data_IF_234936408575
#
_entry.id   IF_234936408575
#
_cell.length_a   1.000
_cell.length_b   1.000
_cell.length_c   1.000
_cell.angle_alpha   90.00
_cell.angle_beta   90.00
_cell.angle_gamma   90.00
#
_symmetry.space_group_name_H-M   'P 1'
#
loop_
_entity.id
_entity.type
_entity.pdbx_description
1 polymer ?
#
# COMPACT_ATOMS: atom_id res chain seq x y z
N UNK A 1 45.32 -45.69 -68.35
CA UNK A 1 45.80 -44.14 -67.84
C UNK A 1 45.58 -44.21 -66.35
N UNK A 2 46.58 -44.43 -65.35
CA UNK A 2 47.43 -43.76 -65.09
C UNK A 2 47.44 -42.50 -64.97
N UNK A 3 47.25 -41.56 -63.50
CA UNK A 3 48.89 -41.97 -62.48
C UNK A 3 48.31 -41.34 -61.37
N UNK A 4 49.10 -41.36 -59.86
CA UNK A 4 48.23 -41.23 -58.75
C UNK A 4 49.65 -40.08 -57.81
N UNK A 5 49.47 -39.98 -56.55
CA UNK A 5 50.02 -39.95 -55.81
C UNK A 5 49.77 -38.52 -55.12
N UNK A 6 50.43 -38.04 -53.74
CA UNK A 6 50.79 -38.51 -52.37
C UNK A 6 50.11 -37.56 -51.43
N UNK A 7 50.02 -38.12 -50.12
CA UNK A 7 51.38 -38.87 -49.10
C UNK A 7 51.90 -38.28 -47.97
N UNK A 8 51.56 -37.90 -47.22
CA UNK A 8 52.14 -37.43 -45.60
C UNK A 8 51.63 -37.98 -44.16
N UNK A 9 51.74 -38.15 -42.71
CA UNK A 9 52.70 -37.57 -42.38
C UNK A 9 52.76 -36.43 -41.31
N UNK A 10 52.96 -36.73 -40.25
CA UNK A 10 53.02 -38.03 -38.88
C UNK A 10 52.50 -37.12 -38.33
N UNK A 11 51.74 -38.40 -37.17
CA UNK A 11 52.03 -38.96 -36.03
C UNK A 11 52.08 -38.33 -34.88
N UNK A 12 51.95 -39.02 -33.39
CA UNK A 12 51.62 -38.74 -31.75
C UNK A 12 51.08 -37.78 -31.69
N UNK A 13 50.61 -37.89 -29.95
CA UNK A 13 51.00 -38.64 -29.00
C UNK A 13 50.11 -39.00 -27.99
N UNK A 14 49.92 -39.92 -26.85
CA UNK A 14 49.16 -39.36 -25.89
C UNK A 14 49.89 -38.74 -24.25
N UNK A 15 49.03 -38.19 -23.93
CA UNK A 15 49.09 -37.64 -22.50
C UNK A 15 47.98 -37.80 -21.83
N UNK A 16 47.15 -38.02 -20.94
CA UNK A 16 46.65 -37.97 -19.83
C UNK A 16 47.55 -36.80 -18.34
N UNK A 17 47.11 -36.04 -18.04
CA UNK A 17 47.04 -35.06 -16.75
C UNK A 17 46.44 -34.61 -15.79
N UNK A 18 45.92 -35.09 -14.83
CA UNK A 18 45.28 -35.05 -13.60
C UNK A 18 46.02 -33.94 -13.38
N UNK A 19 45.05 -32.56 -12.83
CA UNK A 19 45.60 -30.87 -12.39
C UNK A 19 44.99 -31.45 -10.93
N UNK A 20 45.93 -31.30 -9.62
CA UNK A 20 45.06 -31.28 -8.21
C UNK A 20 45.19 -29.75 -7.76
N UNK A 21 43.62 -30.05 -6.73
CA UNK A 21 43.19 -29.61 -5.85
C UNK A 21 44.95 -28.48 -4.97
N UNK A 22 44.51 -26.70 -4.87
CA UNK A 22 45.14 -26.54 -3.91
C UNK A 22 44.90 -25.19 -3.20
N UNK A 23 44.52 -24.87 -2.02
CA UNK A 23 43.41 -24.76 -1.56
C UNK A 23 43.50 -22.74 -1.16
N UNK A 24 42.00 -21.99 -1.24
CA UNK A 24 42.60 -20.23 -0.92
C UNK A 24 41.90 -20.20 0.38
N UNK A 25 42.36 -19.55 1.15
CA UNK A 25 41.87 -19.04 2.31
C UNK A 25 40.38 -18.45 3.03
N UNK A 26 39.88 -18.80 4.33
CA UNK A 26 38.61 -18.17 4.23
C UNK A 26 38.71 -16.60 4.35
N UNK A 27 37.69 -15.96 4.00
CA UNK A 27 37.32 -14.83 4.12
C UNK A 27 35.63 -15.32 5.32
N UNK A 28 35.36 -14.44 6.22
CA UNK A 28 34.41 -14.67 6.87
C UNK A 28 33.19 -13.38 6.59
N UNK A 29 32.16 -13.54 5.71
CA UNK A 29 31.04 -12.70 5.31
C UNK A 29 30.37 -12.31 6.83
N UNK A 30 30.63 -11.46 7.85
CA UNK A 30 29.50 -10.62 8.62
C UNK A 30 28.22 -10.59 8.50
N UNK A 31 27.20 -10.57 8.48
CA UNK A 31 26.18 -10.03 8.57
C UNK A 31 25.70 -8.89 9.23
N UNK A 32 25.87 -7.56 8.64
CA UNK A 32 25.28 -6.58 9.41
C UNK A 32 23.92 -6.10 9.10
N UNK A 33 22.93 -6.36 9.86
CA UNK A 33 21.73 -6.29 9.83
C UNK A 33 20.98 -4.61 9.67
N UNK A 34 20.74 -4.28 8.85
CA UNK A 34 20.26 -2.93 8.53
C UNK A 34 19.10 -2.62 9.97
N UNK A 35 19.10 -1.46 10.55
CA UNK A 35 17.96 -1.02 10.78
C UNK A 35 16.79 -0.21 10.05
N UNK A 36 15.88 -0.62 9.90
CA UNK A 36 14.47 -0.11 9.67
C UNK A 36 13.83 0.23 11.16
N UNK A 37 13.77 1.91 11.10
CA UNK A 37 13.19 2.60 12.28
C UNK A 37 11.69 3.38 11.53
N UNK A 38 10.95 2.56 11.58
CA UNK A 38 9.65 3.15 11.31
C UNK A 38 8.91 3.95 12.57
N UNK A 39 9.52 5.17 12.90
CA UNK A 39 8.69 6.08 13.60
C UNK A 39 7.03 6.47 12.98
N UNK A 40 6.09 5.80 13.10
CA UNK A 40 5.04 7.09 12.35
C UNK A 40 3.83 7.04 13.83
N UNK A 41 3.83 8.37 14.11
CA UNK A 41 2.92 8.77 14.96
C UNK A 41 1.73 9.74 14.76
N UNK A 42 0.41 8.71 14.08
CA UNK A 42 -0.76 9.57 13.62
C UNK A 42 -1.26 10.11 14.75
N UNK A 43 -1.38 11.27 15.34
CA UNK A 43 -2.07 11.94 16.21
C UNK A 43 -3.65 12.07 15.91
N UNK A 44 -4.13 11.72 16.95
CA UNK A 44 -5.59 11.49 17.35
C UNK A 44 -5.91 12.78 17.15
N UNK A 45 -7.34 13.61 16.43
CA UNK A 45 -7.92 14.42 16.82
C UNK A 45 -9.17 14.21 17.72
N UNK A 46 -8.86 14.60 18.76
CA UNK A 46 -10.51 14.50 19.71
C UNK A 46 -11.03 16.08 19.33
N UNK A 47 -12.36 16.12 20.10
CA UNK A 47 -13.17 15.74 20.61
C UNK A 47 -14.29 16.09 20.32
N UNK A 48 -15.44 15.70 20.71
CA UNK A 48 -17.11 16.40 21.52
C UNK A 48 -16.87 15.33 22.58
N UNK A 49 -18.21 15.93 23.30
CA UNK A 49 -18.27 15.52 24.59
C UNK A 49 -19.93 15.50 25.15
N UNK A 50 -21.00 14.74 25.52
CA UNK A 50 -22.01 14.71 26.62
C UNK A 50 -22.14 13.12 26.49
N UNK A 51 -21.43 13.23 27.83
CA UNK A 51 -22.37 12.98 29.23
C UNK A 51 -24.13 12.10 29.43
N UNK A 52 -23.32 11.12 30.24
CA UNK A 52 -24.11 10.08 30.82
C UNK A 52 -26.13 10.40 30.85
N UNK A 53 -27.03 9.34 30.96
CA UNK A 53 -27.54 9.02 31.56
C UNK A 53 -28.09 7.40 31.65
N UNK A 54 -29.08 7.23 32.32
CA UNK A 54 -28.89 5.68 33.05
C UNK A 54 -30.34 4.76 32.78
N UNK A 55 -30.41 3.53 32.87
CA UNK A 55 -30.86 2.18 32.08
C UNK A 55 -32.42 2.60 32.60
N UNK A 56 -33.07 1.85 31.73
CA UNK A 56 -34.30 1.22 31.95
C UNK A 56 -35.16 0.66 30.59
N UNK A 57 -35.81 -0.60 31.21
CA UNK A 57 -36.32 -1.27 30.44
C UNK A 57 -37.65 -2.22 31.08
N UNK A 58 -38.66 -3.01 30.37
CA UNK A 58 -39.67 -2.66 29.19
C UNK A 58 -41.02 -1.74 29.17
N UNK A 59 -41.56 -1.88 28.28
CA UNK A 59 -43.31 -2.43 28.66
C UNK A 59 -43.82 -2.17 27.24
N UNK A 60 -44.94 -3.24 27.00
CA UNK A 60 -46.16 -3.57 25.98
C UNK A 60 -46.89 -2.47 25.73
N UNK A 61 -47.95 -2.32 24.11
CA UNK A 61 -49.10 -1.93 24.40
C UNK A 61 -49.48 -1.53 22.69
N UNK A 62 -49.31 -1.81 21.48
CA UNK A 62 -50.73 -2.71 20.61
C UNK A 62 -51.70 -1.54 20.14
N UNK A 63 -52.47 -2.30 19.02
CA UNK A 63 -52.96 -1.07 18.55
C UNK A 63 -52.91 0.05 17.64
N UNK A 64 -53.51 0.59 16.74
CA UNK A 64 -54.44 0.29 15.15
C UNK A 64 -54.92 1.37 14.63
N UNK A 65 -55.11 1.06 13.11
CA UNK A 65 -56.05 1.28 12.53
C UNK A 65 -57.05 2.53 12.00
N UNK A 66 -56.53 3.69 10.95
CA UNK A 66 -57.52 4.03 9.62
C UNK A 66 -56.37 4.87 9.02
N UNK A 67 -56.55 5.40 7.77
CA UNK A 67 -57.37 5.32 6.59
C UNK A 67 -58.56 6.31 6.71
N UNK A 68 -58.58 7.18 5.44
CA UNK A 68 -58.49 7.33 4.62
C UNK A 68 -58.91 8.34 3.18
N UNK A 69 -57.77 8.39 2.25
CA UNK A 69 -58.04 9.51 1.34
C UNK A 69 -59.03 10.73 0.83
N UNK A 70 -58.65 11.38 -0.32
CA UNK A 70 -57.57 12.54 -1.39
C UNK A 70 -58.28 13.59 -1.53
N UNK A 71 -57.38 14.10 -2.54
CA UNK A 71 -57.31 14.92 -3.52
C UNK A 71 -56.57 16.66 -2.60
N UNK A 72 -56.19 17.49 -3.31
CA UNK A 72 -56.19 17.62 -5.14
C UNK A 72 -55.33 18.25 -5.53
N UNK A 73 -55.48 18.73 -6.69
CA UNK A 73 -53.98 19.07 -8.02
C UNK A 73 -53.72 20.96 -8.03
N UNK A 74 -52.62 21.41 -8.12
CA UNK A 74 -52.44 22.40 -8.92
C UNK A 74 -51.02 22.46 -9.17
N UNK A 75 -50.48 23.14 -10.05
CA UNK A 75 -49.80 23.18 -10.56
C UNK A 75 -49.30 24.93 -10.36
N UNK A 76 -47.80 24.95 -10.16
CA UNK A 76 -47.52 26.62 -11.49
C UNK A 76 -46.06 26.76 -10.51
N UNK A 77 -45.11 26.85 -11.89
CA UNK A 77 -43.96 27.99 -12.04
C UNK A 77 -42.93 28.30 -10.97
N UNK A 78 -41.90 28.31 -11.18
CA UNK A 78 -40.24 29.33 -10.75
C UNK A 78 -40.92 30.60 -10.76
N UNK A 79 -40.29 31.70 -9.81
CA UNK A 79 -40.23 32.66 -9.95
C UNK A 79 -38.71 33.17 -9.53
N UNK A 80 -37.32 33.06 -10.33
CA UNK A 80 -36.43 33.94 -9.90
C UNK A 80 -36.57 35.43 -10.01
N UNK A 81 -35.34 35.88 -9.33
CA UNK A 81 -35.98 37.55 -8.23
C UNK A 81 -34.09 37.37 -8.90
N UNK A 82 -33.84 38.32 -9.29
CA UNK A 82 -32.13 38.77 -9.37
C UNK A 82 -32.56 40.16 -9.02
N UNK A 83 -31.85 40.65 -7.89
CA UNK A 83 -31.47 41.82 -7.25
C UNK A 83 -30.02 42.53 -8.36
N UNK A 84 -30.61 43.23 -9.11
CA UNK A 84 -29.64 44.46 -9.99
C UNK A 84 -29.34 46.01 -9.04
N UNK A 85 -27.97 45.57 -8.82
CA UNK A 85 -27.32 46.78 -8.23
C UNK A 85 -26.15 47.50 -9.33
N UNK A 86 -26.25 48.54 -9.54
CA UNK A 86 -25.58 49.73 -10.75
C UNK A 86 -23.87 49.81 -9.97
N UNK A 87 -22.94 48.94 -9.01
CA UNK A 87 -21.70 49.92 -8.40
C UNK A 87 -20.62 49.90 -9.87
N UNK A 88 -20.07 50.91 -9.90
CA UNK A 88 -18.79 51.46 -11.04
C UNK A 88 -18.06 52.21 -10.21
N UNK A 89 -17.12 51.25 -9.25
CA UNK A 89 -16.03 51.52 -8.34
C UNK A 89 -14.78 50.59 -8.59
N UNK A 90 -13.89 50.19 -8.81
CA UNK A 90 -13.05 49.59 -8.47
C UNK A 90 -12.36 49.14 -7.42
N UNK A 91 -11.90 47.96 -6.96
CA UNK A 91 -11.99 47.05 -5.10
C UNK A 91 -10.64 47.73 -5.21
N UNK A 92 -10.29 47.88 -4.19
CA UNK A 92 -9.36 48.48 -3.15
C UNK A 92 -8.49 47.08 -2.63
N UNK A 93 -6.84 46.60 -3.04
CA UNK A 93 -6.51 45.43 -2.87
C UNK A 93 -6.70 45.64 -1.11
N UNK A 94 -6.92 44.14 -0.67
CA UNK A 94 -7.29 44.01 0.56
C UNK A 94 -6.36 42.97 0.88
N UNK A 95 -5.38 42.87 1.85
CA UNK A 95 -4.38 42.39 1.74
C UNK A 95 -4.32 40.61 2.54
N UNK A 96 -6.11 40.45 2.79
CA UNK A 96 -6.08 39.09 2.80
C UNK A 96 -6.23 38.37 1.41
N UNK A 97 -5.96 38.74 0.39
CA UNK A 97 -6.21 38.36 -1.08
C UNK A 97 -4.55 37.49 -1.04
N UNK A 98 -3.60 38.75 -1.00
CA UNK A 98 -2.23 37.92 -0.67
C UNK A 98 -1.49 37.35 0.32
N UNK A 99 -2.28 36.56 0.80
CA UNK A 99 -1.80 35.18 1.81
C UNK A 99 -2.80 34.11 1.22
N UNK A 100 -4.20 34.16 0.66
CA UNK A 100 -4.62 33.54 -0.27
C UNK A 100 -3.93 32.82 -1.30
N UNK A 101 -2.74 33.87 -1.98
CA UNK A 101 -2.30 33.90 -3.35
C UNK A 101 -0.86 33.34 -2.72
N UNK A 102 -0.36 33.89 -1.82
CA UNK A 102 1.03 33.17 -1.46
C UNK A 102 0.75 31.66 -1.08
N UNK A 103 -0.79 31.10 -0.45
CA UNK A 103 -0.82 29.53 0.08
C UNK A 103 -1.25 28.66 -1.38
N UNK A 104 -1.54 29.29 -2.34
CA UNK A 104 -1.77 28.80 -3.69
C UNK A 104 -0.30 28.83 -4.43
N UNK A 105 0.24 29.46 -4.32
CA UNK A 105 2.22 29.54 -4.64
C UNK A 105 2.61 28.81 -4.11
N UNK A 106 2.77 28.50 -2.86
CA UNK A 106 3.48 27.47 -1.97
C UNK A 106 2.70 26.05 -2.75
N UNK A 107 1.65 26.18 -2.98
CA UNK A 107 0.86 24.67 -3.46
C UNK A 107 1.82 24.47 -4.56
N UNK A 108 1.78 25.72 -5.53
CA UNK A 108 2.25 25.31 -6.75
C UNK A 108 3.58 25.01 -7.14
N UNK A 109 4.17 25.47 -5.49
CA UNK A 109 5.74 25.38 -5.73
C UNK A 109 5.95 24.17 -5.50
N UNK A 110 5.10 23.15 -3.94
CA UNK A 110 5.00 22.01 -3.87
C UNK A 110 4.84 20.65 -5.13
N UNK A 111 3.52 21.37 -5.84
CA UNK A 111 3.19 20.42 -6.98
C UNK A 111 4.55 20.82 -8.12
N UNK A 112 5.42 21.43 -7.98
CA UNK A 112 6.62 22.18 -8.93
C UNK A 112 7.78 20.80 -8.83
N UNK A 113 7.65 19.81 -7.41
CA UNK A 113 8.60 18.89 -7.18
C UNK A 113 8.02 17.35 -8.40
N UNK A 114 7.29 17.57 -9.48
CA UNK A 114 6.96 16.76 -10.22
C UNK A 114 7.56 16.96 -11.56
N UNK A 115 8.20 18.22 -11.86
CA UNK A 115 9.04 18.69 -12.90
C UNK A 115 10.11 17.76 -13.38
N UNK A 116 9.39 16.60 -14.47
CA UNK A 116 10.53 15.41 -15.12
C UNK A 116 10.25 14.07 -14.42
N UNK A 117 9.09 14.05 -13.47
CA UNK A 117 8.80 12.69 -13.41
C UNK A 117 6.98 11.95 -14.47
N UNK A 118 7.55 12.55 -15.73
CA UNK A 118 6.72 11.98 -16.79
C UNK A 118 6.46 10.55 -17.29
N UNK A 119 6.13 9.99 -16.22
CA UNK A 119 6.24 8.40 -16.32
C UNK A 119 5.03 7.85 -16.86
N UNK A 120 4.52 8.56 -18.50
CA UNK A 120 3.89 8.01 -19.32
C UNK A 120 4.62 6.91 -19.64
N UNK A 121 4.21 6.12 -20.29
CA UNK A 121 5.07 5.13 -21.61
C UNK A 121 4.75 5.80 -22.94
N UNK A 122 6.13 5.52 -23.54
CA UNK A 122 5.98 5.80 -25.42
C UNK A 122 5.07 5.44 -26.00
N UNK A 123 4.32 6.10 -26.67
CA UNK A 123 3.19 5.40 -27.43
C UNK A 123 3.69 4.74 -28.52
N UNK A 124 3.40 3.44 -28.62
CA UNK A 124 3.93 2.87 -29.82
C UNK A 124 2.91 2.17 -30.69
N UNK A 125 3.35 2.94 -31.87
CA UNK A 125 2.39 2.62 -33.17
C UNK A 125 1.94 1.06 -33.74
N UNK A 126 1.14 0.66 -33.81
CA UNK A 126 1.27 -0.63 -34.87
C UNK A 126 0.25 -1.62 -33.87
N UNK A 127 0.49 -2.08 -32.53
CA UNK A 127 0.30 -2.66 -31.26
C UNK A 127 -0.90 -2.72 -30.94
N UNK A 128 -1.81 -2.91 -30.76
CA UNK A 128 -3.41 -2.91 -29.26
C UNK A 128 -2.48 -3.34 -28.36
N UNK A 129 -1.49 -2.44 -27.36
CA UNK A 129 -1.20 -2.93 -26.26
C UNK A 129 -2.17 -2.33 -25.59
N UNK A 130 -2.56 -2.67 -23.90
CA UNK A 130 -3.54 -2.33 -22.81
C UNK A 130 -3.04 -0.79 -22.41
N UNK A 131 -3.44 0.11 -22.63
CA UNK A 131 -2.88 1.05 -21.58
C UNK A 131 -4.18 0.86 -20.11
N UNK A 132 -2.90 0.41 -19.44
CA UNK A 132 -3.14 -0.32 -18.01
C UNK A 132 -3.18 1.46 -16.86
N UNK A 133 -2.89 2.49 -17.67
CA UNK A 133 -2.70 3.59 -17.11
C UNK A 133 -4.36 4.45 -16.65
N UNK A 134 -4.85 3.78 -17.74
CA UNK A 134 -6.56 4.13 -17.69
C UNK A 134 -7.61 2.97 -18.27
N UNK A 135 -7.07 1.93 -18.58
CA UNK A 135 -8.21 0.71 -18.77
C UNK A 135 -8.77 0.14 -17.41
N UNK A 136 -9.91 -0.83 -17.99
CA UNK A 136 -10.20 -1.30 -16.94
C UNK A 136 -10.64 -2.72 -17.39
N UNK A 137 -9.44 -3.55 -18.44
CA UNK A 137 -9.28 -4.33 -18.92
C UNK A 137 -9.65 -5.70 -18.19
N UNK A 138 -10.57 -6.93 -18.38
CA UNK A 138 -11.09 -8.06 -17.61
C UNK A 138 -11.37 -8.09 -16.51
N UNK A 139 -11.64 -6.59 -15.76
CA UNK A 139 -11.98 -6.25 -13.94
C UNK A 139 -13.07 -7.05 -14.33
N UNK A 140 -13.77 -7.71 -13.31
CA UNK A 140 -14.99 -8.87 -12.63
C UNK A 140 -15.57 -9.53 -13.83
N UNK A 141 -14.75 -9.77 -15.27
CA UNK A 141 -15.20 -11.01 -16.44
C UNK A 141 -15.11 -12.06 -16.01
N UNK A 142 -13.99 -12.50 -14.83
CA UNK A 142 -13.92 -14.18 -15.15
C UNK A 142 -12.93 -14.14 -13.84
N UNK A 143 -13.66 -15.34 -13.29
CA UNK A 143 -13.28 -15.52 -11.48
C UNK A 143 -12.11 -15.96 -12.20
N UNK A 144 -10.96 -16.81 -10.59
CA UNK A 144 -9.89 -17.50 -10.66
C UNK A 144 -10.37 -18.99 -11.04
N UNK A 145 -9.13 -19.93 -10.90
CA UNK A 145 -9.27 -21.35 -10.81
C UNK A 145 -9.34 -21.67 -9.61
N UNK A 146 -10.27 -22.89 -9.71
CA UNK A 146 -10.13 -23.15 -7.91
C UNK A 146 -8.96 -23.42 -6.89
N UNK A 147 -7.91 -24.09 -7.90
CA UNK A 147 -6.58 -24.42 -7.34
C UNK A 147 -5.86 -22.78 -6.67
N UNK A 148 -6.47 -22.00 -7.36
CA UNK A 148 -5.75 -20.88 -7.28
C UNK A 148 -6.47 -19.41 -6.26
N UNK A 149 -7.89 -19.73 -6.34
CA UNK A 149 -8.87 -19.80 -5.30
C UNK A 149 -8.58 -20.35 -3.64
N UNK A 150 -8.29 -21.08 -3.77
CA UNK A 150 -7.68 -22.07 -2.38
C UNK A 150 -6.36 -21.63 -1.92
N UNK A 151 -6.05 -21.41 -2.95
CA UNK A 151 -4.28 -20.57 -2.20
C UNK A 151 -4.39 -19.23 -2.18
N UNK A 152 -5.13 -18.35 -2.71
CA UNK A 152 -5.33 -16.70 -2.07
C UNK A 152 -6.84 -16.75 -0.74
N UNK A 153 -7.48 -17.65 -0.72
CA UNK A 153 -8.06 -17.73 0.91
C UNK A 153 -8.03 -18.55 2.15
N UNK A 154 -6.84 -19.07 1.15
CA UNK A 154 -5.94 -20.30 3.04
C UNK A 154 -5.73 -19.22 4.20
N UNK A 155 -6.51 -19.99 5.33
CA UNK A 155 -5.69 -18.80 6.11
C UNK A 155 -4.71 -18.59 6.65
N UNK A 156 -3.59 -17.59 7.43
CA UNK A 156 -2.57 -16.96 7.47
C UNK A 156 -2.37 -18.08 8.70
N UNK A 157 -1.01 -18.43 8.21
CA UNK A 157 0.01 -19.12 9.65
C UNK A 157 0.26 -17.79 10.79
N UNK A 158 -0.12 -18.18 11.96
CA UNK A 158 -0.16 -17.28 12.96
C UNK A 158 1.46 -16.85 13.27
N UNK A 159 2.65 -17.90 12.85
CA UNK A 159 3.66 -17.28 12.41
C UNK A 159 4.38 -16.03 11.49
N UNK A 160 3.33 -16.41 10.58
CA UNK A 160 3.66 -14.96 9.30
C UNK A 160 2.66 -13.22 9.63
N UNK A 161 2.14 -13.27 11.28
CA UNK A 161 2.06 -12.34 11.33
C UNK A 161 2.28 -11.30 12.58
N UNK A 162 2.87 -10.27 12.12
CA UNK A 162 3.20 -9.37 12.72
C UNK A 162 2.77 -8.24 14.07
N UNK A 163 3.21 -7.80 15.13
CA UNK A 163 2.39 -6.72 15.71
C UNK A 163 3.54 -5.26 15.49
N UNK A 164 2.50 -4.54 14.59
CA UNK A 164 3.51 -3.04 15.68
C UNK A 164 3.14 -2.69 17.30
N UNK A 165 4.54 -1.77 17.29
CA UNK A 165 4.47 -1.36 18.94
C UNK A 165 2.99 -0.60 19.57
N UNK A 166 2.13 -0.40 18.23
CA UNK A 166 0.53 0.14 18.56
C UNK A 166 -0.03 -1.22 18.72
N UNK A 167 0.20 -2.20 18.84
CA UNK A 167 -1.22 -3.22 18.67
C UNK A 167 -1.54 -3.95 17.73
N UNK A 168 -1.32 -2.97 16.37
CA UNK A 168 -1.78 -3.33 14.98
C UNK A 168 -1.21 -4.45 14.31
N UNK A 169 -1.50 -4.92 14.29
CA UNK A 169 -1.39 -6.52 13.51
C UNK A 169 -1.15 -6.37 11.83
N UNK A 170 -0.35 -7.03 11.21
CA UNK A 170 -0.40 -6.56 10.00
C UNK A 170 0.87 -8.18 9.32
N UNK A 171 0.46 -8.57 7.83
CA UNK A 171 1.55 -9.76 7.18
C UNK A 171 2.55 -8.84 7.05
N UNK A 172 3.77 -8.87 6.77
CA UNK A 172 5.01 -8.42 6.20
C UNK A 172 4.39 -8.43 4.61
N UNK A 173 4.90 -7.29 3.72
CA UNK A 173 4.50 -7.33 2.30
C UNK A 173 5.46 -8.91 1.18
N UNK A 174 6.55 -9.55 1.82
CA UNK A 174 7.16 -10.59 1.32
C UNK A 174 6.50 -11.67 1.34
N UNK A 175 5.11 -11.71 2.17
CA UNK A 175 4.12 -13.10 2.88
C UNK A 175 3.32 -12.92 1.23
N UNK A 176 2.66 -11.51 1.12
CA UNK A 176 1.48 -10.89 0.10
C UNK A 176 2.49 -11.77 -1.46
N UNK A 177 3.58 -11.29 -1.64
CA UNK A 177 4.09 -11.55 -2.66
C UNK A 177 4.37 -13.27 -2.97
N UNK A 178 4.27 -14.10 -2.18
CA UNK A 178 4.57 -15.65 -1.90
C UNK A 178 3.69 -15.83 -2.32
N UNK A 179 2.30 -15.43 -1.72
CA UNK A 179 1.15 -15.83 -2.18
C UNK A 179 0.81 -15.78 -3.64
N UNK A 180 1.19 -14.72 -4.43
CA UNK A 180 0.82 -14.25 -5.30
C UNK A 180 1.52 -15.31 -6.45
N UNK A 181 2.95 -15.62 -6.23
CA UNK A 181 3.89 -16.51 -7.05
C UNK A 181 3.13 -17.91 -6.89
N UNK A 182 2.35 -18.14 -5.74
CA UNK A 182 2.27 -19.24 -5.24
C UNK A 182 0.91 -19.67 -6.55
N UNK A 183 -0.22 -18.80 -6.31
CA UNK A 183 -1.32 -18.77 -7.08
C UNK A 183 -0.99 -18.77 -8.56
N UNK A 184 -0.38 -17.56 -8.86
CA UNK A 184 -0.55 -17.02 -10.39
C UNK A 184 1.16 -17.54 -10.95
N UNK A 185 1.83 -17.99 -10.04
CA UNK A 185 3.39 -18.24 -10.43
C UNK A 185 4.14 -16.77 -10.86
N UNK A 186 5.66 -17.00 -10.78
CA UNK A 186 6.34 -15.01 -11.23
C UNK A 186 6.12 -15.04 -12.61
N UNK A 187 5.98 -14.08 -12.86
CA UNK A 187 5.54 -13.02 -13.97
C UNK A 187 3.84 -13.25 -14.40
N UNK A 188 3.18 -14.19 -13.73
CA UNK A 188 1.70 -14.13 -13.92
C UNK A 188 1.05 -12.78 -13.08
N UNK A 189 1.68 -12.32 -12.62
CA UNK A 189 1.09 -10.60 -11.96
C UNK A 189 2.21 -9.34 -12.00
N UNK A 190 1.70 -8.20 -11.87
CA UNK A 190 2.43 -7.50 -11.57
C UNK A 190 1.55 -6.16 -10.95
N UNK A 191 2.17 -5.17 -10.76
CA UNK A 191 1.28 -3.79 -10.37
C UNK A 191 1.53 -2.53 -12.03
N UNK A 192 0.89 -2.16 -12.68
CA UNK A 192 0.81 -1.37 -13.42
C UNK A 192 1.06 0.02 -12.41
N UNK A 193 1.65 1.60 -12.97
CA UNK A 193 1.09 2.74 -12.50
C UNK A 193 -0.13 3.11 -13.03
N UNK A 194 -0.77 3.88 -12.23
CA UNK A 194 -1.85 4.94 -12.77
C UNK A 194 -1.73 6.26 -11.99
N UNK A 195 -1.90 7.46 -13.63
CA UNK A 195 -1.55 8.35 -13.08
C UNK A 195 0.13 9.36 -12.47
N UNK A 196 -0.23 10.52 -11.91
CA UNK A 196 1.02 10.88 -11.69
C UNK A 196 1.53 10.50 -10.22
N UNK A 197 3.10 10.73 -10.01
CA UNK A 197 3.27 10.26 -8.62
C UNK A 197 2.79 11.80 -8.00
N UNK A 198 2.11 11.92 -6.84
CA UNK A 198 2.24 13.15 -6.09
C UNK A 198 2.45 12.98 -5.37
N UNK A 199 4.29 14.12 -5.24
CA UNK A 199 5.41 14.25 -4.42
C UNK A 199 5.05 15.53 -3.53
N UNK A 200 4.32 15.55 -2.28
CA UNK A 200 4.24 16.28 -1.43
C UNK A 200 5.45 16.43 -0.54
N UNK A 201 6.03 17.40 0.21
CA UNK A 201 6.70 17.60 1.05
C UNK A 201 7.41 16.53 1.89
N UNK A 202 6.16 15.54 2.66
CA UNK A 202 6.73 14.47 3.33
C UNK A 202 5.94 13.45 3.31
N UNK A 203 5.36 13.15 1.66
CA UNK A 203 4.46 12.24 1.20
C UNK A 203 4.64 12.03 -0.15
N UNK A 204 4.99 10.78 -0.22
CA UNK A 204 4.56 10.02 -2.12
C UNK A 204 3.11 9.47 -1.89
N UNK A 205 2.62 9.57 -2.72
CA UNK A 205 1.21 9.05 -2.69
C UNK A 205 1.12 8.62 -4.71
N UNK A 206 0.28 7.59 -5.14
CA UNK A 206 0.24 7.14 -6.45
C UNK A 206 -0.56 6.14 -6.55
N UNK A 207 -1.61 6.03 -7.44
CA UNK A 207 -2.52 5.05 -8.00
C UNK A 207 -1.85 3.55 -8.53
N UNK A 208 -1.83 2.72 -7.68
CA UNK A 208 -1.99 1.42 -8.68
C UNK A 208 -3.00 0.30 -9.28
N UNK A 209 -2.64 -0.48 -10.21
CA UNK A 209 -3.80 -1.14 -10.82
C UNK A 209 -3.23 -2.81 -10.77
N UNK A 210 -3.45 -3.37 -9.94
CA UNK A 210 -3.18 -4.61 -9.74
C UNK A 210 -3.60 -5.43 -10.93
N UNK A 211 -2.81 -6.13 -12.00
CA UNK A 211 -2.60 -7.23 -13.24
C UNK A 211 -2.37 -8.50 -12.27
N UNK A 212 -3.23 -9.49 -13.00
CA UNK A 212 -3.05 -11.04 -13.15
C UNK A 212 -3.24 -11.64 -14.34
N UNK A 213 -2.60 -12.08 -14.56
CA UNK A 213 -2.63 -12.61 -15.89
C UNK A 213 -3.48 -12.22 -17.21
N UNK A 214 -3.12 -10.72 -17.54
CA UNK A 214 -3.35 -10.09 -18.49
C UNK A 214 -4.52 -9.33 -18.09
N UNK A 215 -5.04 -9.39 -16.89
CA UNK A 215 -6.22 -8.78 -17.02
C UNK A 215 -5.89 -7.33 -15.33
N UNK A 216 -6.91 -6.56 -15.67
CA UNK A 216 -6.65 -5.86 -14.05
C UNK A 216 -7.88 -6.70 -13.00
N UNK A 217 -7.35 -6.81 -11.70
CA UNK A 217 -8.06 -7.27 -10.71
C UNK A 217 -8.64 -6.26 -9.92
N UNK A 218 -8.05 -5.50 -9.10
CA UNK A 218 -7.75 -4.44 -8.55
C UNK A 218 -7.22 -3.08 -8.78
N UNK A 219 -7.46 -1.70 -8.04
CA UNK A 219 -6.91 -0.46 -7.82
C UNK A 219 -6.94 -0.32 -6.72
N UNK A 220 -5.38 0.43 -6.17
CA UNK A 220 -5.34 1.17 -4.66
C UNK A 220 -4.48 2.35 -4.99
N UNK A 221 -4.77 3.10 -4.33
CA UNK A 221 -3.95 4.17 -3.99
C UNK A 221 -2.97 3.35 -2.65
N UNK A 222 -1.34 3.88 -3.00
CA UNK A 222 -0.67 3.57 -2.30
C UNK A 222 0.15 4.76 -1.68
N UNK A 223 0.97 4.92 -0.62
CA UNK A 223 0.95 6.42 0.06
C UNK A 223 2.27 5.80 0.79
N UNK A 224 3.21 6.76 1.29
CA UNK A 224 4.24 6.58 1.93
C UNK A 224 5.10 8.15 2.28
N UNK A 225 5.13 8.49 3.88
CA UNK A 225 6.22 9.20 4.54
C UNK A 225 7.31 8.88 4.16
N UNK A 226 8.03 10.42 3.98
CA UNK A 226 9.37 10.57 4.06
C UNK A 226 9.39 11.82 5.08
N UNK A 227 10.88 12.15 5.28
CA UNK A 227 11.49 13.08 6.28
C UNK A 227 12.22 13.94 5.23
N UNK A 228 13.16 13.65 4.65
CA UNK A 228 14.09 14.28 4.39
C UNK A 228 13.43 14.10 2.52
N UNK A 229 14.17 14.97 1.53
CA UNK A 229 14.18 14.74 -0.34
C UNK A 229 14.89 13.51 -0.59
N UNK A 230 15.50 13.30 -0.40
CA UNK A 230 16.31 12.02 -0.37
C UNK A 230 15.84 10.93 -0.27
N UNK A 231 15.23 10.83 0.66
CA UNK A 231 14.46 10.02 0.91
C UNK A 231 13.22 9.30 -0.13
N UNK A 232 12.80 10.58 -1.20
CA UNK A 232 11.80 10.12 -2.20
C UNK A 232 11.93 8.94 -3.06
N UNK A 233 12.89 8.44 -3.52
CA UNK A 233 13.33 6.89 -4.54
C UNK A 233 12.32 5.77 -3.37
N UNK A 234 13.71 6.00 -2.15
CA UNK A 234 12.92 5.01 -1.30
C UNK A 234 11.23 4.97 -0.49
N UNK A 235 10.49 6.34 -0.64
CA UNK A 235 9.26 6.55 -0.86
C UNK A 235 8.30 5.89 -1.85
N UNK A 236 9.12 6.14 -3.20
CA UNK A 236 8.44 5.92 -4.24
C UNK A 236 8.01 4.05 -4.46
N UNK A 237 9.04 3.37 -4.11
CA UNK A 237 9.04 2.28 -3.75
C UNK A 237 7.91 1.57 -2.47
N UNK A 238 8.18 2.37 -1.82
CA UNK A 238 7.23 2.14 -0.37
C UNK A 238 5.52 2.19 -0.54
N UNK A 239 5.66 3.60 -1.52
CA UNK A 239 4.25 3.72 -2.05
C UNK A 239 3.66 2.46 -2.76
N UNK A 240 4.94 1.64 -4.13
CA UNK A 240 4.51 0.64 -4.37
C UNK A 240 3.91 -0.56 -3.71
N UNK A 241 4.52 -0.81 -2.61
CA UNK A 241 4.87 -1.87 -1.78
C UNK A 241 3.42 -1.71 -1.08
N UNK A 242 2.94 -0.40 -0.67
CA UNK A 242 1.54 -0.11 -0.16
C UNK A 242 0.08 -0.64 -0.75
N UNK A 243 0.54 -0.11 -2.45
CA UNK A 243 -0.59 -0.46 -2.93
C UNK A 243 -0.74 -1.88 -3.43
N UNK A 244 0.40 -2.51 -3.42
CA UNK A 244 0.49 -3.91 -3.38
C UNK A 244 -0.31 -4.91 -2.11
N UNK A 245 -0.33 -4.37 -0.94
CA UNK A 245 -1.15 -4.79 0.01
C UNK A 245 -2.37 -4.57 0.06
N UNK A 246 -2.94 -3.25 -0.42
CA UNK A 246 -4.24 -2.74 -0.61
C UNK A 246 -5.04 -3.72 -1.54
N UNK A 247 -3.96 -3.43 -2.48
CA UNK A 247 -5.06 -4.63 -4.13
C UNK A 247 -5.11 -5.87 -3.38
N UNK A 248 -3.77 -6.52 -3.28
CA UNK A 248 -4.53 -8.12 -2.53
C UNK A 248 -5.76 -8.61 -1.60
N UNK A 249 -5.98 -7.59 -0.86
CA UNK A 249 -7.65 -7.31 0.11
C UNK A 249 -8.57 -7.72 -0.77
N UNK A 250 -8.55 -7.38 -1.99
CA UNK A 250 -9.80 -7.66 -3.05
C UNK A 250 -10.17 -8.92 -3.67
N UNK A 251 -8.08 -9.80 -3.52
CA UNK A 251 -8.35 -10.91 -3.67
C UNK A 251 -8.39 -12.02 -2.98
N UNK A 252 -9.06 -11.13 -1.38
CA UNK A 252 -9.27 -12.18 -0.30
C UNK A 252 -8.24 -12.37 0.97
N UNK A 253 -6.90 -12.26 -0.07
CA UNK A 253 -5.57 -12.67 1.12
C UNK A 253 -5.35 -11.77 2.12
N UNK A 254 -4.87 -12.41 3.39
CA UNK A 254 -5.01 -11.64 4.80
C UNK A 254 -6.33 -11.26 4.98
N UNK A 255 -7.20 -11.78 4.70
CA UNK A 255 -8.81 -10.86 5.40
C UNK A 255 -8.78 -10.73 6.61
N UNK A 256 -8.42 -12.08 7.20
CA UNK A 256 -8.30 -12.24 8.47
C UNK A 256 -8.06 -11.08 9.47
N UNK A 257 -7.15 -10.21 8.98
CA UNK A 257 -6.49 -9.03 9.44
C UNK A 257 -7.61 -7.86 10.07
N UNK A 258 -8.73 -8.05 9.64
CA UNK A 258 -9.64 -7.09 9.18
C UNK A 258 -10.85 -7.43 9.84
N UNK A 259 -11.06 -8.68 10.44
CA UNK A 259 -11.93 -9.12 10.87
C UNK A 259 -11.61 -9.06 13.00
N UNK A 260 -12.81 -8.36 13.00
CA UNK A 260 -12.97 -7.63 15.28
C UNK A 260 -12.63 -9.10 16.05
N UNK A 261 -12.92 -10.24 15.46
CA UNK A 261 -12.87 -11.82 15.80
C UNK A 261 -11.30 -11.70 16.11
N UNK A 262 -11.15 -12.46 14.93
CA UNK A 262 -9.73 -12.45 14.46
C UNK A 262 -8.52 -12.15 15.50
N UNK A 263 -8.62 -10.94 15.06
CA UNK A 263 -8.23 -9.38 15.91
C UNK A 263 -7.82 -9.56 17.27
N UNK A 264 -9.41 -9.73 18.18
CA UNK A 264 -9.42 -9.91 19.24
C UNK A 264 -8.33 -11.28 20.00
N UNK A 265 -8.74 -12.03 19.25
CA UNK A 265 -8.15 -14.19 19.63
C UNK A 265 -6.94 -13.56 19.43
N UNK A 266 -6.28 -13.06 18.15
CA UNK A 266 -4.77 -12.91 18.16
C UNK A 266 -4.09 -11.93 18.96
N UNK A 267 -4.53 -10.85 19.16
CA UNK A 267 -4.08 -10.00 20.28
C UNK A 267 -4.15 -10.64 21.58
N UNK A 268 -4.92 -12.08 22.05
CA UNK A 268 -5.36 -11.75 23.61
C UNK A 268 -3.66 -13.44 23.53
N UNK A 269 -3.93 -14.12 22.38
CA UNK A 269 -3.11 -15.71 22.59
C UNK A 269 -1.82 -15.36 21.96
N UNK A 270 -1.33 -14.29 21.12
CA UNK A 270 -0.22 -14.42 20.36
C UNK A 270 0.66 -12.87 20.76
N UNK A 271 -0.07 -11.80 21.74
CA UNK A 271 0.66 -10.57 22.28
C UNK A 271 0.29 -10.71 23.52
N UNK A 272 1.68 -9.46 23.91
CA UNK A 272 2.08 -8.90 25.15
C UNK A 272 2.07 -7.55 25.60
N UNK A 273 1.37 -7.09 26.42
CA UNK A 273 1.75 -5.26 26.77
C UNK A 273 2.81 -5.60 27.44
N UNK A 274 3.85 -4.72 27.63
CA UNK A 274 5.07 -4.28 27.78
C UNK A 274 5.45 -2.85 28.72
N UNK A 275 5.62 -2.12 29.40
CA UNK A 275 5.94 -1.21 30.12
C UNK A 275 7.76 -0.85 29.63
N UNK A 276 7.98 0.11 29.05
CA UNK A 276 9.46 0.41 27.92
C UNK A 276 9.59 1.97 28.40
N UNK A 277 11.16 1.91 28.57
CA UNK A 277 11.61 3.46 29.20
C UNK A 277 12.90 3.70 27.69
N UNK A 278 12.61 4.94 27.12
CA UNK A 278 13.33 5.34 25.77
C UNK A 278 14.35 5.51 26.60
N UNK A 279 16.04 4.70 26.00
CA UNK A 279 17.04 4.83 26.38
C UNK A 279 17.77 5.88 26.63
N UNK A 280 17.86 7.17 25.44
CA UNK A 280 18.05 8.30 26.02
C UNK A 280 17.11 9.83 26.61
N UNK A 281 15.71 9.55 26.32
CA UNK A 281 14.76 10.72 26.71
C UNK A 281 14.40 10.24 28.17
N UNK A 282 14.48 8.84 28.34
CA UNK A 282 14.14 8.68 29.72
C UNK A 282 12.20 8.40 29.72
N UNK A 283 12.04 8.66 28.71
CA UNK A 283 9.91 8.59 28.67
C UNK A 283 9.76 7.14 28.49
N UNK A 284 8.77 6.71 29.58
CA UNK A 284 8.18 5.98 29.50
C UNK A 284 7.10 5.36 28.42
N UNK A 285 6.70 4.50 28.27
CA UNK A 285 5.44 4.83 27.27
C UNK A 285 5.16 2.77 27.51
N UNK A 286 3.77 2.60 27.24
CA UNK A 286 3.34 1.23 27.30
C UNK A 286 3.58 1.18 25.43
N UNK A 287 3.73 -0.69 25.37
CA UNK A 287 3.90 -0.98 24.14
C UNK A 287 3.19 -2.55 23.76
N UNK A 288 2.49 -2.25 22.31
CA UNK A 288 2.32 -4.42 22.09
C UNK A 288 3.29 -4.49 21.59
N UNK A 289 3.62 -6.02 21.74
CA UNK A 289 4.52 -7.05 20.94
C UNK A 289 3.92 -8.54 21.08
N UNK A 290 4.50 -8.91 20.29
CA UNK A 290 4.55 -10.44 19.94
C UNK A 290 5.24 -10.83 21.47
N UNK A 291 4.28 -12.59 21.53
CA UNK A 291 4.76 -13.23 23.25
C UNK A 291 6.16 -13.37 22.72
N UNK A 292 6.85 -14.20 22.05
CA UNK A 292 7.99 -14.57 21.28
C UNK A 292 9.24 -13.32 21.08
N UNK A 293 8.70 -12.20 20.63
CA UNK A 293 9.47 -11.07 20.60
C UNK A 293 10.29 -10.10 21.87
N UNK A 294 11.33 -9.15 21.90
CA UNK A 294 11.67 -8.91 22.70
C UNK A 294 12.10 -7.05 22.24
N UNK A 295 11.99 -6.52 23.51
CA UNK A 295 12.58 -5.21 23.58
C UNK A 295 13.19 -4.77 22.73
N UNK A 296 13.06 -4.07 21.93
CA UNK A 296 14.24 -3.48 21.11
C UNK A 296 14.84 -2.01 20.95
N UNK A 297 16.11 -1.68 20.72
CA UNK A 297 16.48 -0.26 20.98
C UNK A 297 15.81 1.00 19.68
N UNK A 298 15.31 1.77 20.27
CA UNK A 298 15.63 2.90 21.52
C UNK A 298 15.08 2.84 22.73
N UNK A 299 14.22 1.43 22.88
CA UNK A 299 13.63 1.08 24.17
C UNK A 299 14.24 -0.11 25.04
N UNK A 300 14.24 0.53 26.40
CA UNK A 300 14.35 -1.20 27.52
C UNK A 300 12.95 -1.27 27.83
N UNK A 301 13.21 -2.45 28.49
CA UNK A 301 11.70 -3.41 29.53
C UNK A 301 12.38 -2.27 30.72
N UNK A 302 10.78 -1.83 31.30
CA UNK A 302 10.77 -1.63 32.55
C UNK A 302 9.57 -1.81 33.67
N UNK A 303 10.13 -2.92 34.46
CA UNK A 303 9.17 -2.88 35.52
C UNK A 303 8.54 -1.83 36.20
#
# INVERSE_FOLDING_TARGET
MAVPRARSGLSHLLASSSTRLCPTTRRSFTSTSNLLAFVNSNARSAAATSTTSTASKPTVTTTSSTAAKPATTSTTQQRTVMPAFPAKEPPVPTTRTATADSSAEAARKQRSLTAGLFDQPPEQEGVPAIDWTRSFHGLGGEAFTAEQHDVLLAPLHQDDVEVKPDGILYLPEIKYRRILNKAFGPGGWGLAPRGESIVTGKLVTREYGLIVQGRLVSIARGEQQYFDPDGIPTATEGCKSNALMRCCKDLGIASELWDPRFIRQFTKDMTKEVWVEHVTTKKKKKIVLRKDDTVRYPFKQTS
#
